data_IF_995083454347
#
_entry.id   IF_995083454347
#
_cell.length_a   1.000
_cell.length_b   1.000
_cell.length_c   1.000
_cell.angle_alpha   90.00
_cell.angle_beta   90.00
_cell.angle_gamma   90.00
#
_symmetry.space_group_name_H-M   'P 1'
#
loop_
_entity.id
_entity.type
_entity.pdbx_description
1 polymer ?
#
# COMPACT_ATOMS: atom_id res chain seq x y z
N UNK A 1 -13.36 -19.01 -39.16
CA UNK A 1 -12.23 -18.33 -38.49
C UNK A 1 -11.44 -17.44 -39.43
N UNK A 2 -11.67 -16.27 -39.13
CA UNK A 2 -10.50 -15.06 -39.52
C UNK A 2 -9.27 -15.19 -39.19
N UNK A 3 -8.27 -14.75 -40.19
CA UNK A 3 -6.52 -14.55 -40.24
C UNK A 3 -6.30 -13.62 -38.71
N UNK A 4 -5.84 -13.86 -37.70
CA UNK A 4 -5.48 -13.03 -36.80
C UNK A 4 -3.92 -13.17 -37.13
N UNK A 5 -3.03 -11.97 -36.84
CA UNK A 5 -1.58 -11.65 -36.24
C UNK A 5 -1.85 -11.13 -35.31
N UNK A 6 -0.60 -11.92 -33.51
CA UNK A 6 -0.80 -11.18 -32.77
C UNK A 6 0.92 -10.39 -32.60
N UNK A 7 0.57 -9.12 -32.37
CA UNK A 7 1.80 -8.00 -32.51
C UNK A 7 1.91 -7.80 -30.39
N UNK A 8 3.38 -8.27 -29.63
CA UNK A 8 3.08 -7.94 -28.62
C UNK A 8 4.59 -7.08 -27.95
N UNK A 9 4.33 -5.71 -27.71
CA UNK A 9 5.59 -5.45 -26.66
C UNK A 9 5.62 -5.76 -25.22
N UNK A 10 7.10 -6.51 -25.35
CA UNK A 10 7.55 -6.58 -24.16
C UNK A 10 8.55 -5.41 -23.27
N UNK A 11 7.91 -4.91 -22.24
CA UNK A 11 8.84 -3.77 -21.27
C UNK A 11 10.02 -4.68 -20.98
N UNK A 12 11.12 -4.01 -21.03
CA UNK A 12 12.70 -4.38 -20.06
C UNK A 12 12.33 -3.39 -19.07
N UNK A 13 13.10 -3.98 -18.08
CA UNK A 13 13.27 -4.19 -16.92
C UNK A 13 14.06 -2.62 -16.87
N UNK A 14 13.26 -1.74 -15.36
CA UNK A 14 13.66 -0.53 -15.23
C UNK A 14 13.15 0.55 -15.59
N UNK A 15 12.07 0.28 -16.86
CA UNK A 15 10.96 1.16 -17.51
C UNK A 15 9.55 1.46 -16.73
N UNK A 16 9.12 2.44 -16.80
CA UNK A 16 7.93 3.04 -16.29
C UNK A 16 7.16 2.60 -17.02
N UNK A 17 5.82 0.94 -16.91
CA UNK A 17 4.95 0.80 -17.55
C UNK A 17 4.25 1.87 -18.26
N UNK A 18 3.25 2.88 -17.08
CA UNK A 18 2.89 3.99 -17.92
C UNK A 18 3.37 4.64 -18.80
N UNK A 19 4.43 4.96 -18.59
CA UNK A 19 5.14 5.99 -19.87
C UNK A 19 5.38 5.39 -21.02
N UNK A 20 5.87 3.53 -21.16
CA UNK A 20 5.92 2.93 -22.19
C UNK A 20 4.45 2.89 -22.83
N UNK A 21 4.00 2.57 -21.70
CA UNK A 21 2.08 2.67 -22.69
C UNK A 21 1.59 3.93 -23.62
N UNK A 22 2.15 5.20 -23.33
CA UNK A 22 1.94 6.05 -24.25
C UNK A 22 2.80 6.51 -25.04
N UNK A 23 3.97 5.83 -24.87
CA UNK A 23 4.33 5.49 -26.53
C UNK A 23 4.04 4.37 -27.27
N UNK A 24 3.63 3.61 -26.81
CA UNK A 24 3.27 2.35 -27.94
C UNK A 24 2.48 2.59 -27.76
N UNK A 25 0.93 3.19 -27.73
CA UNK A 25 -0.45 3.95 -27.99
C UNK A 25 -0.04 5.48 -28.87
N UNK A 26 1.15 6.22 -29.01
CA UNK A 26 0.90 6.38 -30.01
C UNK A 26 1.32 6.12 -31.23
N UNK A 27 2.23 5.22 -30.74
CA UNK A 27 3.00 4.18 -32.20
C UNK A 27 1.74 3.37 -32.72
N UNK A 28 1.14 2.89 -32.16
CA UNK A 28 -0.41 2.43 -32.93
C UNK A 28 -1.43 3.07 -33.66
N UNK A 29 -1.36 4.57 -32.72
CA UNK A 29 -2.17 5.27 -33.25
C UNK A 29 -2.06 5.48 -34.68
N UNK A 30 -0.41 5.91 -35.02
CA UNK A 30 0.41 6.23 -36.04
C UNK A 30 -0.04 5.21 -36.99
N UNK A 31 0.18 3.92 -36.56
CA UNK A 31 0.21 2.88 -37.45
C UNK A 31 -1.50 2.66 -38.12
N UNK A 32 -2.22 2.73 -36.99
CA UNK A 32 -3.38 2.50 -37.25
C UNK A 32 -4.01 3.07 -38.44
N UNK A 33 -3.51 4.36 -38.92
CA UNK A 33 -3.70 5.83 -40.10
C UNK A 33 -2.83 4.95 -41.62
N UNK A 34 -2.28 3.73 -41.19
CA UNK A 34 -1.64 3.10 -42.61
C UNK A 34 -1.85 2.23 -43.09
N UNK A 35 -2.97 1.62 -42.30
CA UNK A 35 -3.85 0.22 -42.59
C UNK A 35 -4.68 0.49 -43.13
N UNK A 36 -4.83 -0.61 -44.40
CA UNK A 36 -5.87 -0.12 -45.34
C UNK A 36 -7.51 -0.98 -44.16
N UNK A 37 -8.88 -0.27 -44.95
CA UNK A 37 -10.09 -0.34 -44.52
C UNK A 37 -10.36 -2.27 -43.83
N UNK A 38 -9.56 -2.72 -44.88
CA UNK A 38 -10.51 -4.41 -44.36
C UNK A 38 -9.45 -4.94 -43.07
N UNK A 39 -8.49 -3.66 -42.34
CA UNK A 39 -7.58 -4.93 -41.51
C UNK A 39 -8.17 -3.92 -40.33
N UNK A 40 -8.98 -4.58 -39.32
CA UNK A 40 -8.99 -4.21 -38.07
C UNK A 40 -7.98 -4.07 -36.99
N UNK A 41 -7.49 -3.60 -36.61
CA UNK A 41 -6.76 -3.48 -35.48
C UNK A 41 -7.37 -3.62 -34.19
N UNK A 42 -7.57 -4.29 -33.28
CA UNK A 42 -7.71 -4.99 -32.19
C UNK A 42 -6.58 -4.85 -30.99
N UNK A 43 -6.91 -3.78 -29.83
CA UNK A 43 -5.88 -4.52 -28.43
C UNK A 43 -6.01 -5.20 -27.95
N UNK A 44 -5.27 -6.13 -27.46
CA UNK A 44 -5.45 -7.15 -27.18
C UNK A 44 -5.25 -6.93 -25.31
N UNK A 45 -4.42 -8.14 -24.73
CA UNK A 45 -4.14 -7.88 -23.82
C UNK A 45 -3.40 -6.65 -23.12
N UNK A 46 -3.37 -5.34 -22.32
CA UNK A 46 -3.16 -4.09 -21.33
C UNK A 46 -2.63 -4.48 -20.33
N UNK A 47 -1.52 -4.73 -19.99
CA UNK A 47 -0.75 -5.29 -18.73
C UNK A 47 -1.16 -3.13 -17.84
N UNK A 48 -0.83 -2.35 -18.64
CA UNK A 48 -0.57 -0.71 -18.38
C UNK A 48 -1.97 -0.50 -17.46
N UNK A 49 -2.79 -0.92 -18.25
CA UNK A 49 -4.60 -0.63 -17.97
C UNK A 49 -4.55 -1.69 -16.42
N UNK A 50 -4.26 -3.00 -16.52
CA UNK A 50 -4.14 -3.80 -15.52
C UNK A 50 -3.91 -2.65 -14.09
N UNK A 51 -2.33 -2.51 -13.80
CA UNK A 51 -2.05 -1.27 -12.83
C UNK A 51 -2.40 -0.26 -12.22
N UNK A 52 -3.11 0.66 -13.62
CA UNK A 52 -3.49 1.69 -13.56
C UNK A 52 -5.04 1.33 -12.27
N UNK A 53 -6.07 0.52 -12.52
CA UNK A 53 -6.77 0.02 -12.59
C UNK A 53 -6.68 -0.49 -10.69
N UNK A 54 -5.75 -0.89 -10.67
CA UNK A 54 -5.56 -1.69 -9.54
C UNK A 54 -4.70 -0.47 -8.63
N UNK A 55 -4.33 0.39 -8.72
CA UNK A 55 -3.20 1.33 -8.04
C UNK A 55 -4.69 2.67 -7.69
N UNK A 56 -5.63 2.37 -8.61
CA UNK A 56 -6.82 3.24 -8.33
C UNK A 56 -7.88 2.59 -7.52
N UNK A 57 -7.92 1.03 -7.31
CA UNK A 57 -8.48 0.37 -6.43
C UNK A 57 -7.64 0.22 -4.95
N UNK A 58 -6.67 0.69 -5.29
CA UNK A 58 -6.03 0.69 -3.51
C UNK A 58 -6.01 2.04 -2.81
N UNK A 59 -6.12 3.20 -4.03
CA UNK A 59 -6.53 4.85 -3.25
C UNK A 59 -7.83 4.28 -2.77
N UNK A 60 -8.98 3.69 -3.19
CA UNK A 60 -10.29 3.94 -2.85
C UNK A 60 -10.22 2.83 -1.39
N UNK A 61 -9.36 1.64 -1.62
CA UNK A 61 -9.63 0.44 -0.04
C UNK A 61 -8.53 1.38 1.16
N UNK A 62 -7.34 2.28 0.52
CA UNK A 62 -6.65 3.17 1.53
C UNK A 62 -8.15 4.30 2.34
N UNK A 63 -8.78 5.06 1.11
CA UNK A 63 -9.52 5.57 1.70
C UNK A 63 -10.81 4.96 2.92
N UNK A 64 -11.45 3.52 2.40
CA UNK A 64 -12.20 3.03 2.95
C UNK A 64 -11.87 2.63 4.24
N UNK A 65 -10.36 2.13 4.27
CA UNK A 65 -9.74 1.61 5.63
C UNK A 65 -9.65 3.05 6.50
N UNK A 66 -9.12 3.97 6.19
CA UNK A 66 -8.90 5.12 7.08
C UNK A 66 -10.41 5.37 7.67
N UNK A 67 -11.38 5.57 6.76
CA UNK A 67 -12.97 6.18 6.86
C UNK A 67 -13.57 5.29 8.23
N UNK A 68 -12.83 3.64 8.23
CA UNK A 68 -13.51 2.94 9.32
C UNK A 68 -12.82 3.04 10.27
N UNK A 69 -11.31 3.33 10.49
CA UNK A 69 -10.77 3.39 11.28
C UNK A 69 -11.45 4.82 12.07
N UNK A 70 -11.49 5.87 10.99
CA UNK A 70 -12.11 6.79 11.31
C UNK A 70 -13.65 6.65 12.71
N UNK A 71 -14.53 6.20 12.15
CA UNK A 71 -15.43 5.22 12.51
C UNK A 71 -15.61 4.96 13.38
N UNK A 72 -14.91 3.99 14.04
CA UNK A 72 -14.56 3.35 15.14
C UNK A 72 -13.50 3.64 16.29
N UNK A 73 -13.17 5.03 15.98
CA UNK A 73 -12.47 6.31 16.84
C UNK A 73 -13.26 7.02 17.86
N UNK A 74 -14.52 7.40 16.70
CA UNK A 74 -15.25 8.51 17.29
C UNK A 74 -15.68 8.66 18.47
N UNK A 75 -15.75 7.23 19.12
CA UNK A 75 -16.23 7.29 20.61
C UNK A 75 -15.18 7.54 21.65
N UNK A 76 -13.94 7.61 21.15
CA UNK A 76 -12.65 7.84 21.86
C UNK A 76 -12.43 9.33 21.64
N UNK A 77 -13.10 10.14 20.93
CA UNK A 77 -12.99 11.29 20.74
C UNK A 77 -12.27 12.12 19.42
N UNK A 78 -12.77 13.00 18.80
CA UNK A 78 -12.31 13.56 17.80
C UNK A 78 -10.63 13.84 17.81
N UNK A 79 -9.90 13.97 19.30
CA UNK A 79 -8.83 14.33 19.17
C UNK A 79 -7.68 12.95 19.37
N UNK A 80 -8.06 12.14 19.56
CA UNK A 80 -7.50 10.50 19.50
C UNK A 80 -8.05 9.87 17.76
N UNK A 81 -9.02 9.98 17.09
CA UNK A 81 -8.75 10.04 15.94
C UNK A 81 -7.90 10.59 14.89
N UNK A 82 -7.94 12.38 15.22
CA UNK A 82 -6.84 13.06 14.62
C UNK A 82 -5.09 12.81 14.57
N UNK A 83 -4.77 12.05 15.79
CA UNK A 83 -3.75 11.18 15.98
C UNK A 83 -3.31 9.87 15.44
N UNK A 84 -4.17 9.12 15.34
CA UNK A 84 -4.16 8.21 14.57
C UNK A 84 -4.27 8.07 13.33
N UNK A 85 -5.06 9.56 12.78
CA UNK A 85 -5.33 9.73 11.09
C UNK A 85 -3.72 10.20 10.54
N UNK A 86 -2.85 10.87 11.52
CA UNK A 86 -1.40 11.51 11.05
C UNK A 86 -0.39 10.37 10.79
N UNK A 87 -0.79 9.57 12.16
CA UNK A 87 0.13 8.23 12.10
C UNK A 87 0.01 7.18 11.07
N UNK A 88 -1.00 7.39 10.11
CA UNK A 88 -1.22 6.29 9.31
C UNK A 88 -0.29 6.53 7.98
N UNK A 89 -0.23 7.97 7.46
CA UNK A 89 0.33 8.16 6.06
C UNK A 89 1.88 8.15 6.43
N UNK A 90 2.15 8.59 7.85
CA UNK A 90 3.81 8.97 8.60
C UNK A 90 4.37 7.38 8.28
N UNK A 91 3.43 6.41 8.58
CA UNK A 91 4.36 5.20 8.82
C UNK A 91 4.46 4.48 7.32
N UNK A 92 3.34 4.83 6.77
CA UNK A 92 3.55 4.29 5.03
C UNK A 92 4.55 4.78 4.26
N UNK A 93 4.95 6.84 4.52
CA UNK A 93 5.70 7.40 3.59
C UNK A 93 7.07 6.84 4.99
N UNK A 94 7.20 6.39 5.77
CA UNK A 94 8.27 5.68 6.42
C UNK A 94 8.57 4.24 5.88
N UNK A 95 7.86 3.63 5.73
CA UNK A 95 7.61 2.06 4.90
C UNK A 95 8.38 2.18 3.27
N UNK A 96 7.59 3.07 2.58
CA UNK A 96 8.54 3.72 1.55
C UNK A 96 9.33 4.07 1.12
N UNK A 97 9.71 4.77 2.01
CA UNK A 97 11.34 5.22 2.69
C UNK A 97 12.56 4.14 2.50
N UNK A 98 11.85 3.46 3.52
CA UNK A 98 12.26 2.25 4.07
C UNK A 98 12.62 1.07 2.71
N UNK A 99 11.52 0.94 1.76
CA UNK A 99 11.82 -0.10 0.66
C UNK A 99 12.13 0.72 -0.71
N UNK A 100 12.46 2.07 -0.78
CA UNK A 100 12.80 2.68 -1.10
C UNK A 100 14.92 2.87 -1.70
N UNK A 101 15.05 2.85 -0.47
CA UNK A 101 16.71 2.75 -0.09
C UNK A 101 17.12 1.14 0.03
N UNK A 102 15.97 0.28 0.21
CA UNK A 102 16.76 -1.13 -0.19
C UNK A 102 16.66 -1.26 -1.95
N UNK A 103 16.12 -0.72 -2.66
CA UNK A 103 15.99 -0.77 -4.10
C UNK A 103 15.33 -1.62 -4.48
N UNK A 104 14.04 -1.84 -3.90
CA UNK A 104 12.98 -2.44 -3.82
C UNK A 104 11.51 -1.42 -4.98
N UNK A 105 11.13 -1.87 -5.84
CA UNK A 105 10.28 -1.09 -6.71
C UNK A 105 8.84 -1.47 -5.70
N UNK A 106 7.95 -0.18 -6.18
CA UNK A 106 6.87 -0.63 -6.23
C UNK A 106 5.59 -1.97 -7.15
N UNK A 107 5.67 -2.57 -6.30
CA UNK A 107 4.86 -3.59 -6.93
C UNK A 107 3.47 -3.99 -6.46
N UNK A 108 2.47 -5.17 -7.26
CA UNK A 108 1.42 -5.63 -7.06
C UNK A 108 1.35 -6.18 -4.77
N UNK A 109 2.61 -6.71 -4.69
CA UNK A 109 3.01 -7.35 -3.59
C UNK A 109 3.01 -6.57 -2.72
N UNK A 110 4.03 -5.68 -2.96
CA UNK A 110 4.53 -4.74 -2.37
C UNK A 110 3.22 -3.62 -1.87
N UNK A 111 2.27 -3.46 -2.94
CA UNK A 111 0.89 -2.81 -2.46
C UNK A 111 0.04 -3.84 -1.22
N UNK A 112 -0.30 -5.17 -1.61
CA UNK A 112 -0.54 -5.58 -0.72
C UNK A 112 -0.30 -5.98 0.75
N UNK A 113 1.26 -6.29 0.81
CA UNK A 113 1.78 -5.90 2.12
C UNK A 113 1.87 -4.61 3.16
N UNK A 114 1.72 -3.30 2.18
CA UNK A 114 1.43 -2.11 2.82
C UNK A 114 -0.51 -2.26 3.59
N UNK A 115 -1.53 -2.60 2.68
CA UNK A 115 -2.46 -3.12 2.95
C UNK A 115 -2.69 -3.99 4.07
N UNK A 116 -2.31 -4.74 4.49
CA UNK A 116 -2.41 -5.66 5.67
C UNK A 116 -1.51 -5.40 6.43
N UNK A 117 -0.30 -4.36 6.18
CA UNK A 117 0.79 -3.87 7.27
C UNK A 117 -0.28 -2.47 7.96
N UNK A 118 -0.82 -1.94 7.11
CA UNK A 118 -2.56 -0.79 7.83
C UNK A 118 -2.82 -1.19 8.65
N UNK A 119 -3.79 -2.33 8.63
CA UNK A 119 -4.51 -3.34 9.07
C UNK A 119 -3.60 -2.71 10.81
N UNK A 120 -2.75 -4.00 10.69
CA UNK A 120 -1.73 -3.83 12.18
C UNK A 120 -1.39 -2.87 12.82
N UNK A 121 -0.94 -1.90 11.84
CA UNK A 121 -0.59 -0.65 12.56
C UNK A 121 -1.17 -0.24 12.93
N UNK A 122 -2.88 0.40 12.41
CA UNK A 122 -3.97 1.15 13.21
C UNK A 122 -3.83 0.35 14.53
N UNK A 123 -4.10 -1.02 15.06
CA UNK A 123 -4.35 -1.41 15.91
C UNK A 123 -3.45 -1.29 17.53
N UNK A 124 -2.31 -1.39 16.81
CA UNK A 124 -1.05 -0.37 17.72
C UNK A 124 -1.90 0.83 18.35
N UNK A 125 -2.03 1.94 17.13
CA UNK A 125 -1.73 2.99 17.24
C UNK A 125 -3.10 3.55 18.27
N UNK A 126 -4.12 2.72 17.62
CA UNK A 126 -5.64 2.09 18.60
C UNK A 126 -5.39 2.12 19.91
N UNK A 127 -4.59 1.46 20.48
CA UNK A 127 -4.55 0.57 21.43
C UNK A 127 -3.05 1.84 22.98
N UNK A 128 -2.56 2.32 21.77
CA UNK A 128 -2.01 3.48 22.01
C UNK A 128 -2.66 4.76 22.91
N UNK A 129 -3.19 5.29 21.97
CA UNK A 129 -4.12 6.21 22.07
C UNK A 129 -5.20 5.89 23.40
N UNK A 130 -5.54 4.90 23.24
CA UNK A 130 -6.75 4.99 24.21
C UNK A 130 -6.23 4.73 25.52
N UNK A 131 -4.82 3.99 25.73
CA UNK A 131 -4.19 3.87 27.19
C UNK A 131 -3.75 5.39 27.85
N UNK A 132 -3.45 5.83 26.57
CA UNK A 132 -3.17 7.62 26.85
C UNK A 132 -4.46 8.41 27.41
N UNK A 133 -5.32 8.20 26.62
CA UNK A 133 -6.48 8.61 27.25
C UNK A 133 -7.03 8.54 28.25
N UNK A 134 -7.36 7.33 28.71
CA UNK A 134 -7.29 6.28 29.96
C UNK A 134 -6.24 7.01 31.00
N UNK A 135 -4.96 7.50 30.96
CA UNK A 135 -4.43 7.96 31.93
C UNK A 135 -5.40 9.68 31.85
N UNK A 136 -5.09 10.27 31.08
CA UNK A 136 -5.69 11.20 31.33
C UNK A 136 -7.07 11.60 31.99
N UNK A 137 -8.01 10.68 31.65
CA UNK A 137 -9.17 10.47 33.01
C UNK A 137 -9.01 10.14 33.89
N UNK A 138 -7.74 9.71 33.89
CA UNK A 138 -7.34 9.23 35.62
C UNK A 138 -6.77 10.54 36.31
N UNK A 139 -6.66 11.80 35.66
CA UNK A 139 -6.12 12.91 36.23
C UNK A 139 -4.83 13.44 35.86
N UNK A 140 -4.21 12.73 35.31
CA UNK A 140 -2.59 12.35 34.71
C UNK A 140 -2.40 13.86 33.73
N UNK A 141 -1.25 15.08 34.19
CA UNK A 141 -1.06 15.74 33.62
C UNK A 141 -0.71 14.84 31.55
N UNK A 142 -1.31 15.79 30.97
CA UNK A 142 -0.81 15.16 29.16
C UNK A 142 0.21 14.64 29.49
N UNK A 143 1.20 15.33 29.56
CA UNK A 143 2.76 14.44 29.67
C UNK A 143 2.88 13.35 30.12
N UNK A 144 2.70 13.21 31.08
CA UNK A 144 2.40 12.55 32.19
C UNK A 144 1.79 11.21 31.61
N UNK A 145 0.49 11.51 31.55
CA UNK A 145 -0.11 10.81 30.89
C UNK A 145 0.35 9.83 29.63
N UNK A 146 0.86 11.05 28.84
CA UNK A 146 1.67 10.09 27.75
C UNK A 146 2.96 8.93 27.97
N UNK A 147 3.64 9.73 28.58
CA UNK A 147 5.06 8.48 29.34
C UNK A 147 4.47 7.42 29.99
N UNK A 148 3.96 7.34 30.98
CA UNK A 148 2.96 6.53 31.64
C UNK A 148 1.91 5.50 30.71
N UNK A 149 1.27 6.59 29.90
CA UNK A 149 0.59 5.25 28.66
C UNK A 149 1.23 4.30 28.06
N UNK A 150 2.17 5.26 27.37
CA UNK A 150 2.72 4.70 26.50
C UNK A 150 3.96 3.27 27.10
N UNK A 151 4.64 3.61 28.00
CA UNK A 151 5.53 2.97 29.11
C UNK A 151 4.84 1.08 29.22
N UNK A 152 3.44 1.53 29.41
CA UNK A 152 3.17 0.32 30.58
C UNK A 152 2.42 -0.47 29.02
N UNK A 153 2.16 -0.13 28.11
CA UNK A 153 2.03 -0.76 26.66
C UNK A 153 3.31 -1.54 25.88
N UNK A 154 4.42 -0.29 26.14
CA UNK A 154 5.34 -0.63 25.10
C UNK A 154 5.58 -2.45 25.29
N UNK A 155 5.94 -2.67 26.11
CA UNK A 155 6.51 -4.62 26.22
C UNK A 155 5.40 -4.99 25.16
N UNK A 156 4.36 -5.25 25.45
CA UNK A 156 3.31 -5.95 24.50
C UNK A 156 3.31 -5.51 23.13
N UNK A 157 3.83 -4.28 22.86
CA UNK A 157 3.59 -3.57 21.58
C UNK A 157 4.85 -4.09 20.88
N UNK A 158 5.65 -4.10 21.63
CA UNK A 158 7.27 -4.81 20.86
C UNK A 158 7.01 -6.31 21.34
N UNK A 159 6.73 -7.18 21.48
CA UNK A 159 5.62 -8.27 21.45
C UNK A 159 5.47 -8.81 20.11
N UNK A 160 4.48 -7.98 20.25
CA UNK A 160 3.35 -8.09 19.18
C UNK A 160 4.13 -7.82 17.51
N UNK A 161 4.92 -6.67 17.32
CA UNK A 161 5.89 -6.27 16.48
C UNK A 161 7.00 -7.22 16.12
N UNK A 162 7.70 -8.01 17.28
CA UNK A 162 8.40 -8.99 16.94
C UNK A 162 7.72 -10.24 16.57
N UNK A 163 6.27 -10.58 17.18
CA UNK A 163 5.84 -12.15 16.59
C UNK A 163 5.41 -11.98 15.27
N UNK A 164 5.19 -10.55 15.02
CA UNK A 164 4.77 -10.39 13.11
C UNK A 164 6.15 -9.93 12.26
N UNK A 165 7.06 -9.90 12.81
CA UNK A 165 8.28 -9.77 12.30
C UNK A 165 9.03 -11.20 11.60
N UNK A 166 8.87 -12.03 13.29
CA UNK A 166 8.86 -13.70 12.76
C UNK A 166 8.19 -14.35 12.09
N UNK A 167 7.01 -13.94 12.10
CA UNK A 167 6.23 -14.46 11.39
C UNK A 167 6.02 -14.69 10.14
N UNK A 168 6.53 -13.22 9.67
CA UNK A 168 6.94 -12.99 7.62
C UNK A 168 8.16 -12.90 7.31
N UNK A 169 9.16 -13.54 8.50
CA UNK A 169 10.76 -13.84 8.16
C UNK A 169 10.81 -14.85 7.24
N UNK A 170 10.08 -16.01 7.37
CA UNK A 170 10.66 -17.39 6.70
C UNK A 170 10.09 -17.02 5.51
N UNK A 171 9.21 -16.14 4.88
CA UNK A 171 8.64 -15.42 3.29
C UNK A 171 10.05 -14.85 2.76
N UNK A 172 10.88 -14.33 3.54
CA UNK A 172 12.13 -13.74 2.96
C UNK A 172 13.26 -15.12 2.79
N UNK A 173 13.51 -16.06 3.24
CA UNK A 173 13.93 -17.08 2.79
C UNK A 173 13.49 -18.14 1.87
N UNK A 174 12.69 -17.76 1.10
CA UNK A 174 11.85 -18.30 0.29
C UNK A 174 12.90 -18.03 -0.98
N UNK A 175 13.27 -19.46 -1.33
CA UNK A 175 14.31 -18.87 -2.71
C UNK A 175 13.28 -18.86 -4.29
N UNK A 176 13.56 -17.82 -4.98
CA UNK A 176 13.05 -17.83 -6.22
C UNK A 176 12.04 -16.52 -5.98
N UNK A 177 11.32 -16.87 -7.28
CA UNK A 177 10.38 -15.39 -7.06
C UNK A 177 9.34 -14.92 -5.93
N UNK A 178 8.97 -15.71 -5.06
CA UNK A 178 8.38 -15.59 -4.13
C UNK A 178 9.25 -14.82 -3.06
N UNK A 179 10.71 -14.91 -2.66
CA UNK A 179 11.24 -14.73 -1.77
C UNK A 179 11.70 -13.06 -2.30
N UNK A 180 11.43 -13.14 -3.72
CA UNK A 180 11.71 -11.11 -3.84
C UNK A 180 10.15 -10.16 -3.73
N UNK A 181 9.28 -11.07 -3.17
CA UNK A 181 8.13 -10.13 -2.82
C UNK A 181 7.85 -9.94 -1.03
#
# INVERSE_FOLDING_TARGET
GQRAVFVTANMKDDFNILAVRKGVDAAVDRFAKTLPSRIKLERGFDQAGNVEHRLSRMYTDFAIAIALVMLTLLPLGWRAAGIVMVSIPLSLAFGLTCLYFMGYSLNQLSIAGFVVALGLLVDDSIVAVENIARHVRMGYSRTDAAIAGTRQIFVAILGCTATLIFAFLPLLALPGTPGKF
#
